data_IF_514153801355
#
_entry.id   IF_514153801355
#
_cell.length_a   1.000
_cell.length_b   1.000
_cell.length_c   1.000
_cell.angle_alpha   90.00
_cell.angle_beta   90.00
_cell.angle_gamma   90.00
#
_symmetry.space_group_name_H-M   'P 1'
#
loop_
_entity.id
_entity.type
_entity.pdbx_description
1 polymer ?
#
# COMPACT_ATOMS: atom_id res chain seq x y z
N UNK A 1 9.11 7.34 12.90
CA UNK A 1 7.63 6.87 13.09
C UNK A 1 7.25 5.62 11.90
N UNK A 2 6.82 4.78 12.34
CA UNK A 2 6.48 4.08 11.36
C UNK A 2 5.37 3.84 10.38
N UNK A 3 5.68 4.25 9.25
CA UNK A 3 5.18 4.33 7.92
C UNK A 3 5.13 3.30 7.03
N UNK A 4 4.23 3.09 6.54
CA UNK A 4 4.04 1.55 5.44
C UNK A 4 3.51 2.44 4.12
N UNK A 5 4.21 2.06 3.35
CA UNK A 5 3.21 2.65 1.92
C UNK A 5 2.54 1.44 1.15
N UNK A 6 1.48 1.60 0.22
CA UNK A 6 0.78 0.93 -0.06
C UNK A 6 1.00 1.03 -1.47
N UNK A 7 0.93 0.33 -2.76
CA UNK A 7 0.98 0.53 -4.34
C UNK A 7 -0.54 -0.23 -4.81
N UNK A 8 -1.24 0.24 -4.82
CA UNK A 8 -2.33 -0.15 -5.25
C UNK A 8 -3.13 0.41 -7.07
N UNK A 9 -3.26 -0.40 -7.51
CA UNK A 9 -3.67 0.21 -9.07
C UNK A 9 -2.50 1.19 -10.05
N UNK A 10 -1.27 0.65 -9.06
CA UNK A 10 -0.19 1.70 -9.86
C UNK A 10 -0.23 3.22 -9.03
N UNK A 11 -0.69 2.92 -7.68
CA UNK A 11 -0.49 4.78 -7.20
C UNK A 11 -0.49 4.17 -5.59
N UNK A 12 0.80 5.52 -5.35
CA UNK A 12 0.93 5.22 -4.04
C UNK A 12 0.28 6.01 -2.87
N UNK A 13 -0.27 5.17 -1.87
CA UNK A 13 -0.91 5.37 -0.52
C UNK A 13 -0.05 5.54 0.18
N UNK A 14 -0.43 5.99 1.49
CA UNK A 14 0.76 5.37 3.19
C UNK A 14 -0.72 5.66 4.19
N UNK A 15 0.18 4.42 5.20
CA UNK A 15 -0.41 4.37 6.26
C UNK A 15 0.53 4.73 8.10
N UNK A 16 0.23 5.60 8.49
CA UNK A 16 1.08 5.89 9.45
C UNK A 16 0.66 5.23 10.84
N UNK A 17 1.93 5.00 11.56
CA UNK A 17 1.18 4.29 12.98
C UNK A 17 0.92 2.94 12.53
N UNK A 18 1.47 2.29 11.62
CA UNK A 18 0.95 0.76 11.69
C UNK A 18 2.39 -0.50 10.87
N UNK A 19 2.32 -0.94 11.36
CA UNK A 19 3.19 -2.48 10.93
C UNK A 19 2.82 -3.23 9.73
N UNK A 20 3.27 -3.77 9.30
CA UNK A 20 3.02 -4.48 8.10
C UNK A 20 2.39 -5.73 8.70
N UNK A 21 2.61 -6.65 9.69
CA UNK A 21 1.92 -7.65 9.92
C UNK A 21 0.57 -7.69 10.91
N UNK A 22 0.57 -6.27 11.21
CA UNK A 22 -0.77 -5.76 11.28
C UNK A 22 -1.75 -5.67 10.51
N UNK A 23 -1.46 -4.98 9.49
CA UNK A 23 -1.99 -5.04 7.97
C UNK A 23 -2.47 -6.30 7.37
N UNK A 24 -1.35 -7.20 7.19
CA UNK A 24 -1.46 -8.66 6.88
C UNK A 24 -2.62 -9.10 7.82
N UNK A 25 -2.53 -9.13 9.22
CA UNK A 25 -3.49 -10.09 10.01
C UNK A 25 -4.63 -9.05 9.52
N UNK A 26 -4.78 -8.06 9.48
CA UNK A 26 -6.36 -7.02 9.57
C UNK A 26 -6.89 -7.96 8.02
N UNK A 27 -6.29 -8.05 6.91
CA UNK A 27 -6.44 -8.29 5.51
C UNK A 27 -7.02 -10.32 5.72
N UNK A 28 -5.85 -10.80 5.90
CA UNK A 28 -6.07 -12.23 6.20
C UNK A 28 -7.71 -12.63 7.24
N UNK A 29 -7.62 -11.79 7.85
CA UNK A 29 -9.09 -11.64 8.85
C UNK A 29 -10.23 -11.41 8.16
N UNK A 30 -9.91 -10.74 7.84
CA UNK A 30 -11.38 -9.63 6.34
C UNK A 30 -11.33 -11.14 5.31
N UNK A 31 -10.57 -11.76 4.37
CA UNK A 31 -10.19 -12.38 2.70
C UNK A 31 -11.21 -13.45 3.72
N UNK A 32 -10.76 -14.02 4.92
CA UNK A 32 -11.45 -15.35 5.35
C UNK A 32 -13.03 -15.27 5.63
N UNK A 33 -13.74 -14.19 5.61
CA UNK A 33 -14.74 -14.24 6.05
C UNK A 33 -15.88 -14.28 4.17
N UNK A 34 -14.70 -13.79 3.39
CA UNK A 34 -15.68 -14.60 1.84
C UNK A 34 -16.08 -12.74 1.27
N UNK A 35 -16.02 -11.51 2.19
CA UNK A 35 -16.55 -10.71 1.52
C UNK A 35 -15.39 -9.77 1.66
N UNK A 36 -15.24 -8.56 0.14
CA UNK A 36 -13.89 -7.41 0.33
C UNK A 36 -14.49 -6.58 1.74
N UNK A 37 -12.98 -6.04 1.76
CA UNK A 37 -12.63 -5.22 2.53
C UNK A 37 -12.23 -4.04 2.15
N UNK A 38 -12.77 -2.44 2.76
CA UNK A 38 -11.80 -1.39 2.53
C UNK A 38 -11.47 -1.08 3.88
N UNK A 39 -10.17 -0.97 3.42
CA UNK A 39 -8.77 -0.30 3.78
C UNK A 39 -8.40 0.93 3.65
N UNK A 40 -9.02 1.53 5.05
CA UNK A 40 -8.92 3.48 4.78
C UNK A 40 -6.95 3.78 4.72
N UNK A 41 -6.52 4.57 3.95
CA UNK A 41 -5.64 4.91 3.74
C UNK A 41 -5.51 6.36 3.48
N UNK A 42 -3.82 6.90 3.51
CA UNK A 42 -3.43 8.31 3.29
C UNK A 42 -3.38 8.25 1.86
N UNK A 43 -4.25 9.36 0.88
CA UNK A 43 -3.20 10.14 0.24
C UNK A 43 -2.87 11.38 -0.31
N UNK A 44 -1.49 11.47 -0.65
CA UNK A 44 -1.32 13.32 -1.11
C UNK A 44 -0.06 13.75 -1.50
N UNK A 45 0.12 13.88 -2.39
CA UNK A 45 1.31 14.44 -2.92
C UNK A 45 1.53 15.99 -2.63
N UNK A 46 1.08 16.40 -1.38
CA UNK A 46 0.85 18.10 -0.88
C UNK A 46 -0.57 18.39 0.19
N UNK A 47 -1.48 17.22 0.32
CA UNK A 47 -2.37 17.41 0.95
C UNK A 47 -2.71 15.77 1.24
N UNK A 48 -2.84 15.40 2.80
CA UNK A 48 -3.71 14.05 3.33
C UNK A 48 -5.33 14.62 3.65
N UNK A 49 -5.10 13.27 2.46
CA UNK A 49 -6.95 13.09 2.40
C UNK A 49 -6.91 11.35 2.51
N UNK A 50 -8.16 11.37 3.73
CA UNK A 50 -8.72 9.84 3.59
C UNK A 50 -8.92 8.91 1.95
N UNK A 51 -8.58 8.13 1.98
CA UNK A 51 -9.04 7.39 0.48
C UNK A 51 -8.87 6.23 1.13
N UNK A 52 -9.96 4.95 0.57
CA UNK A 52 -10.54 3.83 0.48
C UNK A 52 -10.53 3.25 -0.65
N UNK A 53 -9.48 1.59 0.09
CA UNK A 53 -9.11 0.73 -1.43
C UNK A 53 -9.50 -0.09 -1.33
N UNK A 54 -10.59 -0.92 -2.04
CA UNK A 54 -11.08 -2.12 -1.99
C UNK A 54 -9.74 -3.20 -2.19
N UNK A 55 -10.23 -4.25 -0.98
CA UNK A 55 -9.08 -5.60 -0.75
C UNK A 55 -9.91 -6.57 -0.88
N UNK A 56 -9.76 -7.19 -2.32
CA UNK A 56 -10.86 -8.71 -2.53
C UNK A 56 -9.42 -9.54 -3.26
N UNK A 57 -10.10 -10.98 -3.48
CA UNK A 57 -8.91 -11.47 -4.42
C UNK A 57 -9.31 -11.49 -5.67
N UNK A 58 -7.95 -11.44 -6.54
CA UNK A 58 -7.56 -10.83 -7.92
C UNK A 58 -7.34 -9.11 -7.74
N UNK A 59 -7.36 -8.63 -6.74
CA UNK A 59 -6.64 -7.48 -7.01
C UNK A 59 -5.42 -7.27 -6.96
N UNK A 60 -3.99 -7.08 -7.52
CA UNK A 60 -2.98 -6.83 -7.00
C UNK A 60 -2.62 -5.44 -5.94
N UNK A 61 -2.19 -5.47 -5.05
CA UNK A 61 -1.50 -4.32 -4.27
C UNK A 61 -0.22 -5.23 -3.85
N UNK A 62 0.77 -4.09 -2.90
CA UNK A 62 2.15 -4.32 -2.11
C UNK A 62 2.03 -3.25 -1.02
N UNK A 63 2.38 -4.10 0.08
CA UNK A 63 2.93 -3.44 0.87
C UNK A 63 4.56 -3.18 1.98
N UNK A 64 4.80 -2.29 1.83
CA UNK A 64 6.18 -1.85 2.18
C UNK A 64 6.16 -0.89 3.42
N UNK A 65 7.36 -1.45 4.31
CA UNK A 65 7.62 -1.27 5.50
C UNK A 65 8.62 0.36 4.83
N UNK A 66 8.26 1.42 4.80
CA UNK A 66 9.59 2.95 4.74
C UNK A 66 10.18 2.82 6.42
N UNK A 67 11.53 1.89 6.19
CA UNK A 67 12.93 2.29 6.98
C UNK A 67 13.13 3.90 7.56
N UNK A 68 13.43 4.29 8.55
CA UNK A 68 13.24 6.21 9.04
C UNK A 68 14.98 5.97 8.85
N UNK A 69 15.64 5.45 7.78
CA UNK A 69 17.13 5.90 8.12
C UNK A 69 17.48 5.99 6.40
N UNK A 70 17.95 7.19 6.13
CA UNK A 70 18.71 7.44 4.71
C UNK A 70 18.74 6.81 3.02
N UNK A 71 17.74 6.26 3.31
CA UNK A 71 17.06 5.86 1.94
C UNK A 71 16.03 6.95 1.34
N UNK A 72 16.46 7.52 0.15
CA UNK A 72 15.24 8.47 -0.65
C UNK A 72 14.44 7.65 -0.46
N UNK A 73 13.40 8.60 -0.15
CA UNK A 73 11.87 8.39 -0.24
C UNK A 73 11.69 7.96 -1.64
N UNK A 74 10.88 6.73 -1.91
CA UNK A 74 11.40 5.82 -3.39
C UNK A 74 10.08 6.12 -3.80
N UNK A 75 10.23 7.34 -4.60
CA UNK A 75 9.17 7.81 -5.45
C UNK A 75 8.92 6.51 -6.61
N UNK A 76 7.90 5.62 -6.22
CA UNK A 76 7.70 4.69 -7.09
C UNK A 76 6.91 5.17 -8.31
N UNK A 77 7.07 6.40 -8.83
CA UNK A 77 6.46 6.29 -9.89
C UNK A 77 6.29 5.82 -10.54
N UNK A 78 5.08 4.86 -10.78
CA UNK A 78 4.48 3.12 -11.72
C UNK A 78 5.41 3.36 -13.14
N UNK A 79 5.64 4.33 -13.81
CA UNK A 79 6.07 4.56 -14.83
C UNK A 79 6.93 3.81 -15.33
N UNK A 80 8.24 2.92 -14.83
CA UNK A 80 9.23 2.54 -15.26
C UNK A 80 9.49 0.85 -14.70
N UNK A 81 8.86 0.23 -13.37
CA UNK A 81 9.69 -0.79 -13.04
C UNK A 81 9.11 -2.07 -13.18
N UNK A 82 7.87 -2.18 -13.89
CA UNK A 82 7.22 -3.74 -14.06
C UNK A 82 7.14 -4.00 -15.18
N UNK A 83 7.52 -3.07 -16.56
CA UNK A 83 7.39 -3.22 -17.57
C UNK A 83 8.89 -3.58 -18.58
N UNK A 84 9.64 -3.58 -18.06
CA UNK A 84 10.89 -4.32 -18.65
C UNK A 84 11.73 -5.65 -18.07
N UNK A 85 11.11 -6.67 -18.47
CA UNK A 85 11.44 -8.00 -18.70
C UNK A 85 11.09 -8.46 -19.66
N UNK A 86 10.99 -7.80 -21.15
CA UNK A 86 10.68 -8.74 -22.41
C UNK A 86 11.12 -8.13 -23.44
N UNK A 87 12.43 -8.20 -23.71
CA UNK A 87 13.29 -8.44 -25.27
C UNK A 87 14.54 -9.81 -24.96
#
# INVERSE_FOLDING_TARGET
>A
MNRIDIVYGGQQYSLAGRSIDSIQTEIDAAITTGKPYWLMVNSGGGRFEDAYLLIAPGIPFAVLNVKPEDGQDIDLDVDGVFGQDGL
#
